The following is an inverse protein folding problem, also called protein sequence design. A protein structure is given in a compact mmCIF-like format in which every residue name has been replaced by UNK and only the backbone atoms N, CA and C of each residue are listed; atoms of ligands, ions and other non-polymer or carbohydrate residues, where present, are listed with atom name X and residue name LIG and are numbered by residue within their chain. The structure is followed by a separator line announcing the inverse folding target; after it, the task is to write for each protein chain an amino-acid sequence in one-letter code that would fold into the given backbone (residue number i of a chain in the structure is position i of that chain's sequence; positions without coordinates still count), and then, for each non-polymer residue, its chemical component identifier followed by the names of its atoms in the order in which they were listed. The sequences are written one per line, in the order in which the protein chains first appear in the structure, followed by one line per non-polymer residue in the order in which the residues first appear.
data_IF_929393237190
#
_entry.id   IF_929393237190
#
_cell.length_a   1.000
_cell.length_b   1.000
_cell.length_c   1.000
_cell.angle_alpha   90.00
_cell.angle_beta   90.00
_cell.angle_gamma   90.00
#
_symmetry.space_group_name_H-M   'P 1'
#
loop_
_entity.id
_entity.type
_entity.pdbx_description
1 polymer ?
#
# COMPACT_ATOMS: atom_id res chain seq x y z
N UNK A 1 -0.01 3.78 -0.56
CA UNK A 1 -0.52 4.05 0.29
C UNK A 1 -2.16 3.87 0.49
N UNK A 2 -2.70 3.21 1.51
CA UNK A 2 -4.09 3.01 1.41
C UNK A 2 -5.16 3.66 2.97
N UNK A 3 -6.11 3.99 2.87
CA UNK A 3 -6.79 4.93 3.15
C UNK A 3 -7.74 3.70 4.54
N UNK A 4 -7.94 3.52 5.43
CA UNK A 4 -8.79 2.81 6.70
C UNK A 4 -9.60 3.54 6.95
N UNK A 5 -10.67 3.03 6.42
CA UNK A 5 -12.26 4.21 6.79
C UNK A 5 -12.48 3.95 8.41
N UNK A 6 -12.09 2.49 8.80
CA UNK A 6 -12.78 2.92 10.46
C UNK A 6 -11.81 3.27 11.23
N UNK A 7 -10.60 3.60 10.97
CA UNK A 7 -10.06 4.39 11.92
C UNK A 7 -9.36 6.00 11.43
N UNK A 8 -9.76 6.32 10.27
CA UNK A 8 -9.93 7.57 9.13
C UNK A 8 -8.13 7.87 9.05
N UNK A 9 -7.78 6.98 8.29
CA UNK A 9 -5.98 7.48 8.72
C UNK A 9 -5.48 6.50 7.51
N UNK A 10 -4.60 7.12 6.67
CA UNK A 10 -3.46 6.27 5.66
C UNK A 10 -2.43 5.77 6.12
N UNK A 11 -1.90 4.22 5.54
CA UNK A 11 -1.26 3.84 6.40
C UNK A 11 -0.32 3.07 5.08
N UNK A 12 0.93 2.54 4.93
CA UNK A 12 1.50 2.23 4.27
C UNK A 12 2.82 1.53 4.78
N UNK A 13 3.02 0.04 4.06
CA UNK A 13 3.85 -0.81 4.05
C UNK A 13 5.14 -0.25 3.71
N UNK A 14 6.18 -0.24 3.90
CA UNK A 14 7.57 0.13 3.21
C UNK A 14 8.56 -1.37 3.64
N UNK A 15 8.68 -2.03 2.55
CA UNK A 15 9.65 -3.75 3.10
C UNK A 15 11.49 -3.13 2.48
N UNK A 16 12.00 -3.94 2.93
CA UNK A 16 13.20 -4.63 2.18
C UNK A 16 14.09 -3.00 2.46
N UNK A 17 14.10 -1.98 3.35
CA UNK A 17 14.93 -0.90 3.68
C UNK A 17 16.31 -1.51 4.11
N UNK A 18 17.07 -0.97 3.88
CA UNK A 18 18.54 -1.37 4.60
C UNK A 18 18.37 -1.20 6.05
N UNK A 19 18.32 -2.11 6.70
CA UNK A 19 18.63 -2.26 8.16
C UNK A 19 19.36 -1.52 9.29
N UNK A 20 18.12 -1.39 10.21
CA UNK A 20 19.29 -0.28 11.23
C UNK A 20 19.82 1.12 11.02
N UNK A 21 18.83 1.70 9.87
CA UNK A 21 19.74 3.02 8.85
C UNK A 21 18.09 3.82 9.24
N UNK A 22 18.58 4.95 9.55
CA UNK A 22 18.03 6.31 9.55
C UNK A 22 17.19 6.57 8.15
N UNK A 23 16.18 7.32 8.49
CA UNK A 23 15.32 8.03 7.31
C UNK A 23 14.85 9.06 7.76
N UNK A 24 14.19 9.96 6.82
CA UNK A 24 13.09 10.84 7.05
C UNK A 24 12.13 10.70 6.21
N UNK A 25 10.76 10.84 6.50
CA UNK A 25 9.55 11.06 5.58
C UNK A 25 8.91 12.28 6.11
N UNK A 26 8.07 12.38 4.87
CA UNK A 26 6.66 13.67 5.26
C UNK A 26 5.51 13.16 3.93
N UNK A 27 4.15 13.61 4.07
CA UNK A 27 3.14 13.67 3.27
C UNK A 27 3.25 14.34 2.13
N UNK A 28 3.50 14.58 0.65
CA UNK A 28 2.70 15.48 -0.17
C UNK A 28 1.40 15.27 -0.49
N UNK A 29 0.46 16.17 -0.57
CA UNK A 29 -0.15 16.11 -1.69
C UNK A 29 -0.64 16.50 -2.71
N UNK A 30 -1.53 16.10 -3.79
CA UNK A 30 -1.65 16.18 -5.10
C UNK A 30 0.06 16.06 -6.02
N UNK A 31 0.38 15.59 -5.63
CA UNK A 31 2.08 15.55 -6.25
C UNK A 31 2.91 17.11 -6.06
N UNK A 32 2.62 17.48 -4.96
CA UNK A 32 2.62 18.81 -4.68
C UNK A 32 3.49 19.23 -2.99
N UNK A 33 5.15 19.84 -3.57
CA UNK A 33 5.61 19.97 -1.43
C UNK A 33 4.78 21.01 -1.15
N UNK A 34 4.01 22.00 -1.55
CA UNK A 34 3.40 23.02 -1.27
C UNK A 34 2.15 23.24 -0.16
N UNK A 35 2.03 21.89 0.39
CA UNK A 35 1.14 21.91 1.46
C UNK A 35 1.19 20.88 1.99
N UNK A 36 2.62 19.82 1.96
CA UNK A 36 3.26 19.11 2.98
C UNK A 36 2.65 18.92 4.30
N UNK A 37 2.81 17.45 4.85
CA UNK A 37 2.52 17.13 6.16
C UNK A 37 3.90 16.26 6.69
N UNK A 38 4.54 17.06 7.73
CA UNK A 38 5.67 16.43 8.53
C UNK A 38 5.23 16.36 9.96
N UNK A 39 6.12 16.04 11.13
CA UNK A 39 6.31 15.85 12.13
C UNK A 39 6.33 17.35 12.78
N UNK A 40 5.79 17.80 13.38
CA UNK A 40 5.76 19.31 14.17
C UNK A 40 5.91 20.51 13.27
N UNK A 41 4.30 20.23 11.99
CA UNK A 41 4.28 21.04 11.09
C UNK A 41 4.71 20.87 9.74
N UNK A 42 5.25 21.08 8.88
CA UNK A 42 6.38 20.77 7.83
C UNK A 42 7.68 19.91 8.04
N UNK A 43 8.38 19.96 9.05
CA UNK A 43 9.57 19.06 9.49
C UNK A 43 9.41 17.79 9.17
N UNK A 44 10.15 17.05 8.70
CA UNK A 44 10.67 15.76 8.12
C UNK A 44 10.43 15.00 9.31
N UNK A 45 10.26 13.33 9.35
CA UNK A 45 9.57 12.99 10.41
C UNK A 45 10.93 11.83 10.27
N UNK A 46 11.76 11.76 11.51
CA UNK A 46 12.76 10.88 11.73
C UNK A 46 12.21 9.61 12.01
N UNK A 47 12.58 8.32 11.63
CA UNK A 47 12.61 6.91 12.05
C UNK A 47 14.01 5.96 11.55
N UNK A 48 13.99 4.89 12.36
CA UNK A 48 14.85 4.00 12.13
C UNK A 48 13.85 2.27 11.21
N UNK A 49 14.48 1.99 9.90
CA UNK A 49 14.63 0.81 9.99
C UNK A 49 13.94 -0.64 10.37
N UNK A 50 14.40 -0.25 11.62
CA UNK A 50 15.49 -1.80 12.61
C UNK A 50 15.97 -3.06 12.01
N UNK A 51 15.46 -3.70 12.77
CA UNK A 51 16.36 -5.23 12.11
C UNK A 51 15.55 -6.06 11.02
N UNK A 52 14.25 -5.66 10.70
CA UNK A 52 13.75 -5.86 9.55
C UNK A 52 13.73 -5.54 8.69
N UNK A 53 14.14 -4.59 8.39
CA UNK A 53 14.39 -3.32 7.52
C UNK A 53 12.75 -3.52 6.69
N UNK A 54 12.05 -3.13 7.75
CA UNK A 54 10.72 -3.27 7.42
C UNK A 54 9.68 -1.75 8.20
N UNK A 55 8.68 -1.24 8.08
CA UNK A 55 8.27 -0.28 8.92
C UNK A 55 6.50 0.55 8.19
N UNK A 56 5.64 0.26 9.12
CA UNK A 56 4.53 1.17 9.06
C UNK A 56 4.27 2.41 8.75
N UNK A 57 4.09 2.85 7.83
CA UNK A 57 3.86 4.72 8.07
C UNK A 57 2.86 4.99 8.31
N UNK A 58 2.13 5.62 8.78
CA UNK A 58 0.45 6.11 9.16
C UNK A 58 0.44 7.82 9.82
N UNK A 59 -0.76 7.75 8.69
CA UNK A 59 -1.07 9.64 8.31
C UNK A 59 -2.53 9.56 9.26
N UNK A 60 -2.55 10.63 9.59
CA UNK A 60 -4.06 11.01 10.04
C UNK A 60 -4.54 12.19 9.62
N UNK A 61 -5.65 12.16 8.21
CA UNK A 61 -5.69 13.33 7.70
C UNK A 61 -6.81 14.49 8.37
N UNK A 62 -6.85 13.91 9.71
CA UNK A 62 -7.81 14.94 10.53
C UNK A 62 -7.17 15.83 11.23
N UNK A 63 -6.22 15.10 12.18
CA UNK A 63 -5.38 15.21 13.07
C UNK A 63 -3.97 16.11 12.25
N UNK A 64 -3.61 16.14 11.44
CA UNK A 64 -2.43 15.84 10.74
C UNK A 64 -1.02 15.52 11.32
N UNK A 65 -1.55 14.32 12.18
CA UNK A 65 -0.71 12.96 12.95
C UNK A 65 0.27 12.44 11.93
N UNK A 66 1.47 12.50 12.14
CA UNK A 66 2.07 11.45 11.11
C UNK A 66 3.06 9.95 12.59
N UNK A 67 2.95 8.82 12.41
CA UNK A 67 3.07 8.02 12.98
C UNK A 67 4.27 6.92 12.35
N UNK A 68 5.10 6.26 12.89
CA UNK A 68 6.09 5.33 12.33
C UNK A 68 6.10 4.05 13.26
N UNK A 69 5.74 2.92 12.97
CA UNK A 69 5.88 1.52 13.52
C UNK A 69 6.91 1.01 12.75
N UNK A 70 8.20 0.80 13.75
CA UNK A 70 8.97 -0.28 13.09
C UNK A 70 8.85 -1.74 13.34
N UNK A 71 8.77 -2.73 12.28
CA UNK A 71 8.10 -3.82 11.92
C UNK A 71 9.75 -4.75 12.84
N UNK A 72 9.33 -5.65 13.23
CA UNK A 72 10.30 -6.68 13.79
C UNK A 72 10.16 -8.06 13.13
N UNK A 73 11.50 -8.22 12.89
CA UNK A 73 11.22 -9.67 11.82
C UNK A 73 10.95 -10.91 13.05
N UNK A 74 10.43 -11.06 13.91
CA UNK A 74 9.93 -12.26 15.17
C UNK A 74 8.27 -11.54 14.46
N UNK A 75 8.00 -10.75 14.39
CA UNK A 75 6.02 -10.11 14.45
C UNK A 75 5.63 -11.01 12.65
N UNK A 76 5.85 -12.16 12.60
CA UNK A 76 5.13 -12.92 12.06
C UNK A 76 3.78 -13.49 12.43
N UNK A 77 3.22 -12.66 13.41
CA UNK A 77 2.84 -13.25 14.23
C UNK A 77 1.18 -11.70 13.69
N UNK A 78 0.19 -12.37 12.89
CA UNK A 78 -0.98 -11.44 12.75
C UNK A 78 -1.36 -10.85 13.01
N UNK A 79 -2.07 -9.29 12.75
CA UNK A 79 -2.69 -8.60 13.87
C UNK A 79 -3.60 -8.59 14.68
N UNK A 80 -3.09 -8.76 16.08
CA UNK A 80 -4.98 -8.84 16.80
C UNK A 80 -5.43 -8.11 16.58
N UNK A 81 -6.91 -8.84 15.82
CA UNK A 81 -7.72 -8.39 15.25
C UNK A 81 -8.86 -8.28 16.74
N UNK A 82 -8.94 -7.53 16.97
CA UNK A 82 -9.79 -6.73 18.25
C UNK A 82 -11.69 -7.38 17.17
N UNK A 83 -11.90 -7.98 17.88
CA UNK A 83 -13.51 -8.92 17.52
C UNK A 83 -14.17 -7.76 17.50
N UNK A 84 -14.31 -6.72 16.85
CA UNK A 84 -15.80 -5.82 16.56
C UNK A 84 -16.44 -6.56 15.46
N UNK A 85 -17.58 -7.65 15.51
CA UNK A 85 -17.51 -7.96 14.23
C UNK A 85 -17.67 -7.40 12.43
N UNK A 86 -16.52 -8.13 11.67
CA UNK A 86 -16.96 -7.05 10.58
C UNK A 86 -18.16 -6.40 10.04
N UNK A 87 -18.10 -5.35 9.66
CA UNK A 87 -18.55 -4.45 9.08
C UNK A 87 -18.64 -5.09 7.44
N UNK A 88 -19.05 -6.16 7.46
CA UNK A 88 -19.52 -6.58 6.18
C UNK A 88 -19.24 -5.84 4.81
N UNK A 89 -17.83 -5.73 3.95
CA UNK A 89 -17.45 -4.33 2.99
C UNK A 89 -18.95 -3.89 2.12
N UNK A 90 -20.06 -3.19 2.51
CA UNK A 90 -21.04 -2.79 1.24
C UNK A 90 -20.55 -2.06 -0.60
N UNK A 91 -19.43 -2.56 -0.85
CA UNK A 91 -18.68 -2.36 -2.57
C UNK A 91 -19.55 -3.19 -3.31
N UNK A 92 -20.14 -2.59 -4.43
CA UNK A 92 -20.59 -3.33 -5.47
C UNK A 92 -19.71 -3.85 -5.89
N UNK A 93 -18.78 -4.49 -5.93
CA UNK A 93 -17.20 -4.93 -6.43
C UNK A 93 -16.98 -5.67 -6.13
N UNK A 94 -17.09 -6.69 -4.84
CA UNK A 94 -16.67 -7.22 -3.93
C UNK A 94 -16.90 -9.10 -4.37
N UNK A 95 -17.61 -8.89 -5.31
CA UNK A 95 -18.39 -10.34 -6.00
C UNK A 95 -17.23 -10.75 -7.45
N UNK A 96 -16.73 -9.13 -8.02
CA UNK A 96 -16.05 -9.08 -9.27
C UNK A 96 -14.60 -9.65 -9.24
N UNK A 97 -14.08 -9.94 -10.43
CA UNK A 97 -12.90 -10.34 -10.75
C UNK A 97 -11.84 -9.04 -10.76
N UNK A 98 -11.26 -8.48 -10.11
CA UNK A 98 -10.64 -7.61 -10.32
C UNK A 98 -8.93 -7.61 -10.71
N UNK A 99 -8.66 -6.94 -11.50
CA UNK A 99 -6.96 -7.47 -12.42
C UNK A 99 -6.67 -6.07 -12.87
N UNK A 100 -5.67 -5.47 -12.20
CA UNK A 100 -4.58 -4.56 -13.13
C UNK A 100 -3.97 -4.82 -14.23
N UNK A 101 -4.62 -3.91 -15.23
CA UNK A 101 -3.63 -4.49 -16.65
C UNK A 101 -2.80 -3.41 -16.93
N UNK A 102 -1.51 -3.40 -16.96
CA UNK A 102 -0.78 -2.35 -17.30
C UNK A 102 0.47 -3.08 -18.09
N UNK A 103 1.72 -2.11 -18.39
CA UNK A 103 2.90 -2.63 -19.20
C UNK A 103 3.86 -3.20 -18.34
N UNK A 104 3.70 -3.83 -16.99
CA UNK A 104 4.61 -4.69 -16.35
C UNK A 104 4.03 -6.23 -16.97
N UNK A 105 2.86 -6.35 -17.29
CA UNK A 105 2.33 -7.98 -17.03
C UNK A 105 4.05 -8.94 -17.96
N UNK A 106 4.15 -8.22 -19.31
CA UNK A 106 5.15 -9.06 -19.57
C UNK A 106 6.27 -9.43 -18.85
N UNK A 107 6.68 -8.44 -18.08
CA UNK A 107 7.97 -8.78 -16.97
C UNK A 107 7.48 -9.48 -16.16
N UNK A 108 6.48 -9.83 -16.04
CA UNK A 108 5.99 -10.78 -15.18
C UNK A 108 5.38 -12.13 -15.79
N UNK A 109 5.82 -12.37 -17.31
CA UNK A 109 5.41 -13.80 -18.41
C UNK A 109 4.08 -13.34 -18.67
N UNK A 110 3.57 -12.52 -18.93
CA UNK A 110 2.58 -12.16 -20.02
C UNK A 110 2.81 -12.18 -21.17
N UNK A 111 1.87 -13.03 -21.78
CA UNK A 111 1.88 -12.66 -23.55
C UNK A 111 2.23 -11.50 -24.51
N UNK A 112 1.57 -10.23 -23.48
CA UNK A 112 1.73 -9.04 -23.43
C UNK A 112 1.00 -8.28 -23.16
N UNK A 113 1.49 -6.74 -23.02
CA UNK A 113 1.17 -6.25 -22.03
C UNK A 113 -0.49 -5.77 -22.39
N UNK A 114 -1.03 -5.13 -21.18
CA UNK A 114 -2.16 -4.60 -21.06
C UNK A 114 -3.54 -5.48 -21.77
N UNK A 115 -3.15 -7.25 -21.01
CA UNK A 115 -3.92 -8.25 -21.27
C UNK A 115 -5.35 -8.27 -19.62
N UNK A 116 -6.18 -8.29 -20.25
CA UNK A 116 -7.52 -8.07 -19.02
C UNK A 116 -7.63 -9.52 -18.17
N UNK A 117 -7.23 -10.73 -19.06
CA UNK A 117 -7.93 -12.11 -18.05
C UNK A 117 -6.00 -12.69 -17.54
N UNK A 118 -4.98 -11.56 -17.82
CA UNK A 118 -3.44 -12.10 -17.20
C UNK A 118 -3.77 -12.14 -15.55
N UNK A 119 -3.36 -13.77 -15.60
CA UNK A 119 -3.36 -14.47 -14.14
C UNK A 119 -2.55 -13.52 -12.99
N UNK A 120 -1.17 -13.16 -13.06
CA UNK A 120 -0.55 -12.59 -12.10
C UNK A 120 -0.75 -11.07 -11.84
N UNK A 121 -1.94 -10.75 -12.47
CA UNK A 121 -2.35 -9.78 -12.17
C UNK A 121 -3.55 -9.49 -11.51
N UNK A 122 -4.10 -10.82 -10.78
CA UNK A 122 -5.02 -10.90 -10.27
C UNK A 122 -5.04 -10.21 -8.55
N UNK A 123 -6.14 -9.02 -8.38
CA UNK A 123 -6.33 -8.57 -7.08
C UNK A 123 -6.85 -9.44 -6.00
N UNK A 124 -6.45 -9.29 -4.82
CA UNK A 124 -7.17 -9.82 -3.98
C UNK A 124 -7.79 -9.35 -3.02
N UNK A 125 -9.08 -9.44 -2.63
CA UNK A 125 -10.20 -8.58 -2.03
C UNK A 125 -9.66 -8.94 -0.52
N UNK A 126 -9.49 -8.03 0.17
CA UNK A 126 -9.30 -7.83 1.76
C UNK A 126 -10.73 -7.49 2.37
N UNK A 127 -11.78 -8.61 3.03
CA UNK A 127 -12.81 -7.99 3.62
C UNK A 127 -12.38 -7.00 5.05
N UNK A 128 -11.28 -7.15 4.95
CA UNK A 128 -11.12 -6.28 6.65
C UNK A 128 -10.97 -5.25 6.53
N UNK A 129 -9.94 -4.16 5.33
CA UNK A 129 -9.76 -3.23 5.04
C UNK A 129 -10.37 -2.64 3.60
N UNK A 130 -11.65 -3.64 3.14
CA UNK A 130 -12.40 -3.47 2.30
C UNK A 130 -11.53 -2.92 0.80
N UNK A 131 -10.32 -3.21 0.39
CA UNK A 131 -9.43 -2.96 -0.49
C UNK A 131 -8.96 -4.16 -1.39
N UNK A 132 -8.68 -3.85 -2.95
CA UNK A 132 -8.12 -5.06 -4.07
C UNK A 132 -6.67 -4.76 -3.57
N UNK A 133 -5.74 -6.07 -3.17
CA UNK A 133 -4.92 -5.64 -3.30
C UNK A 133 -3.67 -6.46 -4.29
N UNK A 134 -3.04 -6.25 -4.88
CA UNK A 134 -1.87 -6.84 -5.67
C UNK A 134 -0.63 -6.68 -5.59
N UNK A 135 -0.11 -7.50 -5.51
CA UNK A 135 1.62 -7.46 -4.81
C UNK A 135 3.02 -7.90 -6.01
N UNK A 136 3.27 -6.80 -6.52
CA UNK A 136 4.05 -7.63 -7.84
C UNK A 136 5.65 -7.41 -7.32
N UNK A 137 6.29 -8.49 -8.04
CA UNK A 137 7.33 -8.83 -7.62
C UNK A 137 8.46 -8.95 -9.07
N UNK A 138 9.87 -8.75 -9.18
CA UNK A 138 10.24 -8.86 -10.21
C UNK A 138 10.57 -7.35 -11.21
N UNK A 139 9.77 -6.37 -10.79
CA UNK A 139 9.86 -5.12 -11.70
C UNK A 139 11.18 -4.70 -11.56
N UNK A 140 11.39 -4.13 -13.18
CA UNK A 140 12.49 -3.65 -13.73
C UNK A 140 12.95 -2.10 -13.14
N UNK A 141 14.19 -2.23 -12.15
CA UNK A 141 14.25 -0.63 -11.31
C UNK A 141 14.34 0.13 -12.23
N UNK A 142 13.63 1.87 -12.01
CA UNK A 142 13.89 3.00 -12.32
C UNK A 142 12.92 2.79 -13.51
N UNK A 143 11.86 2.04 -14.01
CA UNK A 143 10.77 1.98 -15.23
C UNK A 143 9.77 2.89 -14.75
N UNK A 144 9.18 3.32 -15.67
CA UNK A 144 7.66 4.09 -15.54
C UNK A 144 6.79 2.77 -16.06
N UNK A 145 6.20 2.42 -15.18
CA UNK A 145 4.48 1.85 -15.67
C UNK A 145 3.20 2.54 -15.76
N UNK A 146 2.25 2.27 -16.53
CA UNK A 146 1.03 2.96 -16.31
C UNK A 146 0.01 1.62 -16.44
N UNK A 147 -1.02 2.04 -15.44
CA UNK A 147 -2.10 0.61 -15.34
C UNK A 147 -3.56 1.55 -15.35
N UNK A 148 -4.62 0.65 -15.37
CA UNK A 148 -5.74 0.50 -15.23
C UNK A 148 -6.27 -0.77 -14.71
N UNK A 149 -7.37 -0.73 -14.03
CA UNK A 149 -7.79 -1.60 -13.39
C UNK A 149 -9.41 -2.22 -14.44
N UNK A 150 -9.44 -3.68 -14.37
CA UNK A 150 -10.63 -3.94 -14.62
C UNK A 150 -11.48 -5.05 -14.38
N UNK A 151 -12.63 -5.06 -14.76
CA UNK A 151 -13.37 -5.81 -14.01
C UNK A 151 -14.25 -6.88 -14.73
N UNK A 152 -14.21 -7.97 -13.86
CA UNK A 152 -14.46 -9.02 -14.79
C UNK A 152 -13.99 -9.04 -16.27
N UNK A 153 -12.99 -8.90 -16.32
CA UNK A 153 -11.98 -9.39 -17.58
C UNK A 153 -12.36 -8.43 -18.60
N UNK A 154 -13.10 -7.02 -18.38
CA UNK A 154 -13.46 -6.26 -19.70
C UNK A 154 -12.62 -4.64 -19.17
#
# INVERSE_FOLDING_TARGET
MTFNSVTCRYETVINRLPTNTSYEWKVAYNENWGGDQGCNGDANCQFNSGSAGAVLLIYNPFSGQLTTISISSSETTAPVVSTSAPSVCSNSFKDCIVRASEDYQTELGSAAPWFPTEANSLMTFDETSCLYLLILSGLIPNKFYEWKVTFDNS
#
